data_IF_498181903036
#
_entry.id   IF_498181903036
#
_cell.length_a   1.000
_cell.length_b   1.000
_cell.length_c   1.000
_cell.angle_alpha   90.00
_cell.angle_beta   90.00
_cell.angle_gamma   90.00
#
_symmetry.space_group_name_H-M   'P 1'
#
loop_
_entity.id
_entity.type
_entity.pdbx_description
1 polymer ?
#
# COMPACT_ATOMS: atom_id res chain seq x y z
N UNK A 1 0.32 5.72 13.61
CA UNK A 1 1.14 6.47 13.99
C UNK A 1 1.85 6.39 12.25
N UNK A 2 1.17 6.77 11.33
CA UNK A 2 1.57 7.07 9.85
C UNK A 2 2.82 8.61 9.97
N UNK A 3 3.77 7.91 9.32
CA UNK A 3 5.16 8.68 9.24
C UNK A 3 5.38 9.08 8.18
N UNK A 4 5.18 10.22 7.66
CA UNK A 4 5.45 10.80 5.86
C UNK A 4 6.29 11.41 5.98
N UNK A 5 7.91 11.19 5.33
CA UNK A 5 8.88 11.59 4.79
C UNK A 5 9.03 11.79 3.64
N UNK A 6 9.01 13.26 3.30
CA UNK A 6 8.62 13.48 1.62
C UNK A 6 8.02 12.49 1.00
N UNK A 7 8.38 12.00 -0.42
CA UNK A 7 7.61 11.70 -1.21
C UNK A 7 7.15 9.75 -0.94
N UNK A 8 7.11 9.67 -0.02
CA UNK A 8 6.96 8.18 1.22
C UNK A 8 6.29 8.41 2.31
N UNK A 9 5.10 7.53 2.14
CA UNK A 9 4.22 7.18 3.78
C UNK A 9 4.74 5.78 3.70
N UNK A 10 4.72 5.85 4.76
CA UNK A 10 5.07 4.43 5.75
C UNK A 10 3.99 3.98 6.24
N UNK A 11 2.56 3.03 5.99
CA UNK A 11 1.83 2.30 6.43
C UNK A 11 2.00 1.39 7.77
N UNK A 12 1.82 1.02 8.46
CA UNK A 12 1.74 -0.17 9.24
C UNK A 12 0.17 -0.99 9.37
N UNK A 13 0.10 -1.61 9.38
CA UNK A 13 -1.12 -2.80 9.57
C UNK A 13 -0.80 -4.17 10.00
N UNK A 14 -1.87 -4.78 10.60
CA UNK A 14 -1.74 -6.23 11.00
C UNK A 14 -2.46 -7.36 9.95
N UNK A 15 -1.73 -7.93 9.54
CA UNK A 15 -2.04 -9.51 8.80
C UNK A 15 -1.68 -10.39 9.26
N UNK A 16 -2.36 -11.61 9.60
CA UNK A 16 -1.95 -12.87 9.93
C UNK A 16 -1.56 -12.79 11.41
N UNK A 17 -1.89 -11.97 11.77
CA UNK A 17 -1.28 -11.90 13.36
C UNK A 17 -0.01 -10.91 13.51
N UNK A 18 0.78 -10.54 12.21
CA UNK A 18 2.02 -10.17 12.68
C UNK A 18 1.90 -8.79 12.24
N UNK A 19 2.55 -7.57 12.50
CA UNK A 19 2.89 -6.47 11.96
C UNK A 19 3.32 -6.20 10.99
N UNK A 20 2.94 -5.86 9.83
CA UNK A 20 3.78 -5.02 8.59
C UNK A 20 3.49 -3.96 8.44
N UNK A 21 5.11 -3.55 8.04
CA UNK A 21 5.22 -2.19 7.37
C UNK A 21 5.36 -1.94 6.37
N UNK A 22 4.80 -1.01 5.32
CA UNK A 22 4.67 -0.77 3.83
C UNK A 22 4.66 0.43 3.51
N UNK A 23 5.88 1.10 2.55
CA UNK A 23 6.66 2.43 2.47
C UNK A 23 5.61 2.04 0.88
N UNK A 24 5.23 3.39 0.93
CA UNK A 24 4.33 3.44 -0.44
C UNK A 24 4.54 4.82 -0.51
N UNK A 25 5.29 4.91 -2.07
CA UNK A 25 5.41 6.52 -3.11
C UNK A 25 4.41 7.35 -3.03
N UNK A 26 4.09 8.31 -2.29
CA UNK A 26 2.99 9.30 -2.72
C UNK A 26 3.53 10.38 -3.87
N UNK A 27 3.50 9.80 -5.12
CA UNK A 27 4.28 10.73 -6.31
C UNK A 27 2.33 11.42 -7.04
N UNK A 28 2.27 12.97 -6.43
CA UNK A 28 0.91 13.20 -6.30
C UNK A 28 0.58 12.99 -8.37
N UNK A 29 1.01 13.51 -9.31
CA UNK A 29 0.87 13.54 -10.65
C UNK A 29 0.90 12.22 -11.39
N UNK A 30 1.79 11.53 -11.18
CA UNK A 30 2.25 9.79 -11.76
C UNK A 30 1.47 9.04 -10.77
N UNK A 31 0.51 8.13 -12.01
CA UNK A 31 0.29 6.64 -11.80
C UNK A 31 1.41 6.00 -11.14
N UNK A 32 1.09 4.82 -9.84
CA UNK A 32 2.09 4.53 -9.02
C UNK A 32 2.24 2.89 -10.36
N UNK A 33 3.65 2.53 -10.93
CA UNK A 33 3.90 1.43 -11.93
C UNK A 33 3.32 0.32 -10.97
N UNK A 34 3.06 -0.08 -12.50
CA UNK A 34 2.25 -1.70 -11.67
C UNK A 34 2.78 -2.69 -10.85
N UNK A 35 3.88 -2.72 -10.91
CA UNK A 35 5.02 -3.61 -10.42
C UNK A 35 5.09 -3.23 -8.58
N UNK A 36 5.06 -1.97 -8.46
CA UNK A 36 5.11 -1.44 -7.27
C UNK A 36 3.87 -1.23 -6.63
N UNK A 37 2.72 -1.35 -7.32
CA UNK A 37 1.34 -1.67 -6.65
C UNK A 37 1.49 -3.19 -6.35
N UNK A 38 1.76 -4.15 -7.07
CA UNK A 38 1.47 -5.78 -6.89
C UNK A 38 2.58 -5.82 -5.60
N UNK A 39 3.72 -5.20 -5.17
CA UNK A 39 4.44 -5.13 -4.44
C UNK A 39 3.91 -5.41 -3.45
N UNK A 40 3.22 -3.44 -3.00
CA UNK A 40 2.70 -3.37 -1.90
C UNK A 40 0.81 -4.35 -1.52
N UNK A 41 0.40 -4.45 -2.35
CA UNK A 41 -0.69 -5.86 -2.38
C UNK A 41 0.04 -6.87 -1.64
N UNK A 42 0.90 -7.12 -2.53
CA UNK A 42 1.57 -8.49 -1.61
C UNK A 42 2.29 -8.09 -0.04
N UNK A 43 2.78 -7.12 -0.18
CA UNK A 43 3.04 -7.04 1.27
C UNK A 43 1.92 -6.37 2.39
N UNK A 44 0.83 -5.67 2.13
CA UNK A 44 -0.44 -5.49 2.57
C UNK A 44 -1.23 -7.03 2.77
N UNK A 45 -0.68 -8.36 1.93
CA UNK A 45 -1.87 -8.98 2.05
C UNK A 45 -3.03 -9.35 1.23
N UNK A 46 -3.18 -8.57 0.22
CA UNK A 46 -4.45 -8.25 -0.37
C UNK A 46 -4.36 -8.55 -1.49
N UNK A 47 -5.44 -9.54 -1.70
CA UNK A 47 -5.88 -9.92 -3.44
C UNK A 47 -6.19 -8.95 -4.20
N UNK A 48 -5.63 -9.13 -5.84
CA UNK A 48 -6.06 -7.65 -6.94
C UNK A 48 -7.68 -7.77 -6.81
N UNK A 49 -8.38 -8.67 -6.29
CA UNK A 49 -9.82 -8.10 -6.19
C UNK A 49 -10.18 -7.94 -4.94
N UNK A 50 -9.98 -7.86 -4.06
CA UNK A 50 -10.32 -7.01 -3.02
C UNK A 50 -9.84 -5.53 -2.80
N UNK A 51 -8.28 -5.32 -3.43
CA UNK A 51 -8.25 -4.18 -3.45
C UNK A 51 -9.31 -3.57 -4.44
N UNK A 52 -10.03 -3.77 -5.68
CA UNK A 52 -10.54 -3.01 -6.66
C UNK A 52 -11.69 -3.12 -5.79
N UNK A 53 -12.31 -4.05 -5.18
CA UNK A 53 -13.32 -4.09 -4.48
C UNK A 53 -13.65 -2.51 -3.22
N UNK A 54 -12.24 -2.25 -2.86
CA UNK A 54 -12.07 -0.92 -2.11
C UNK A 54 -12.10 0.19 -2.78
N UNK A 55 -11.78 0.33 -3.98
CA UNK A 55 -12.12 1.01 -4.86
C UNK A 55 -12.86 2.08 -5.16
N UNK A 56 -14.52 1.04 -5.60
CA UNK A 56 -15.74 1.04 -5.90
C UNK A 56 -16.69 1.39 -5.00
N UNK A 57 -16.00 2.03 -3.50
CA UNK A 57 -16.48 3.27 -2.54
C UNK A 57 -16.30 4.37 -2.47
#
# INVERSE_FOLDING_TARGET
MERQKGSHAQLCGFYKGEMRFTTIPIHAEEGLPKGIVLAVLKDCGISKKEFVGLLEK
#
